data_IF_328875484724
#
_entry.id   IF_328875484724
#
_cell.length_a   1.000
_cell.length_b   1.000
_cell.length_c   1.000
_cell.angle_alpha   90.00
_cell.angle_beta   90.00
_cell.angle_gamma   90.00
#
_symmetry.space_group_name_H-M   'P 1'
#
loop_
_entity.id
_entity.type
_entity.pdbx_description
1 polymer ?
#
# COMPACT_ATOMS: atom_id res chain seq x y z
N UNK A 1 -9.34 -23.63 -2.74
CA UNK A 1 -10.09 -22.32 -3.40
C UNK A 1 -9.56 -21.64 -4.03
N UNK A 2 -10.31 -20.67 -4.97
CA UNK A 2 -8.86 -19.77 -5.90
C UNK A 2 -8.70 -18.93 -5.24
N UNK A 3 -7.93 -17.79 -5.05
CA UNK A 3 -7.76 -16.61 -4.29
C UNK A 3 -8.07 -15.82 -5.47
N UNK A 4 -7.58 -16.00 -6.33
CA UNK A 4 -7.93 -15.33 -7.76
C UNK A 4 -9.82 -15.13 -7.83
N UNK A 5 -10.54 -15.77 -7.09
CA UNK A 5 -12.25 -15.99 -7.54
C UNK A 5 -12.47 -14.03 -7.33
N UNK A 6 -11.61 -13.46 -6.15
CA UNK A 6 -11.90 -12.00 -6.02
C UNK A 6 -11.57 -11.13 -6.96
N UNK A 7 -10.93 -11.32 -7.52
CA UNK A 7 -10.25 -10.65 -8.37
C UNK A 7 -10.60 -10.79 -10.42
N UNK A 8 -11.45 -11.99 -10.66
CA UNK A 8 -11.36 -12.02 -11.66
C UNK A 8 -12.04 -11.64 -12.97
N UNK A 9 -12.74 -10.33 -12.05
CA UNK A 9 -13.21 -9.11 -13.41
C UNK A 9 -12.71 -7.68 -13.16
N UNK A 10 -12.01 -7.77 -11.98
CA UNK A 10 -12.00 -5.90 -11.82
C UNK A 10 -10.03 -6.07 -11.39
N UNK A 11 -9.63 -4.67 -11.86
CA UNK A 11 -7.99 -3.98 -11.49
C UNK A 11 -8.09 -4.03 -10.08
N UNK A 12 -7.15 -5.04 -9.69
CA UNK A 12 -6.93 -5.17 -8.25
C UNK A 12 -5.84 -4.04 -7.53
N UNK A 13 -6.26 -3.77 -6.36
CA UNK A 13 -5.14 -2.37 -6.27
C UNK A 13 -3.99 -2.71 -5.53
N UNK A 14 -3.75 -4.35 -5.59
CA UNK A 14 -2.76 -4.70 -4.94
C UNK A 14 -1.50 -5.51 -6.17
N UNK A 15 -0.65 -4.31 -5.20
CA UNK A 15 0.86 -4.72 -6.49
C UNK A 15 1.06 -6.38 -6.14
N UNK A 16 0.57 -7.15 -4.83
CA UNK A 16 1.25 -8.56 -4.13
C UNK A 16 0.34 -8.98 -2.95
N UNK A 17 0.16 -10.04 -3.02
CA UNK A 17 -0.71 -10.55 -2.69
C UNK A 17 -0.13 -12.19 -2.14
N UNK A 18 -0.54 -12.90 -1.07
CA UNK A 18 -0.43 -14.54 -0.15
C UNK A 18 -0.12 -13.91 0.74
N UNK A 19 0.59 -15.57 1.37
CA UNK A 19 0.65 -15.48 2.75
C UNK A 19 2.12 -14.83 2.57
N UNK A 20 2.80 -13.54 3.92
CA UNK A 20 4.35 -12.83 4.06
C UNK A 20 4.18 -12.47 2.63
N UNK A 21 3.82 -11.41 1.49
CA UNK A 21 4.17 -10.58 0.41
C UNK A 21 4.80 -9.60 0.97
N UNK A 22 6.06 -10.07 0.18
CA UNK A 22 7.45 -8.91 0.06
C UNK A 22 7.18 -8.20 -1.12
N UNK A 23 7.69 -7.05 -0.41
CA UNK A 23 7.98 -5.42 -1.33
C UNK A 23 9.24 -5.88 -2.26
N UNK A 24 9.66 -5.48 -3.00
CA UNK A 24 10.61 -5.63 -4.15
C UNK A 24 10.51 -4.30 -5.12
N UNK A 25 10.44 -3.42 -4.73
CA UNK A 25 10.00 -2.27 -5.92
C UNK A 25 10.46 -0.75 -5.91
N UNK A 26 10.87 -0.40 -6.76
CA UNK A 26 11.21 1.18 -7.11
C UNK A 26 11.34 1.72 -8.32
N UNK A 27 11.18 2.57 -8.88
CA UNK A 27 11.21 3.36 -10.38
C UNK A 27 12.53 3.21 -10.99
N UNK A 28 12.20 2.20 -12.09
CA UNK A 28 13.83 2.58 -13.04
C UNK A 28 13.69 3.75 -14.01
N UNK A 29 14.72 4.59 -14.14
CA UNK A 29 14.98 5.64 -14.54
C UNK A 29 15.86 5.71 -15.32
N UNK A 30 16.32 6.18 -16.86
CA UNK A 30 17.33 6.61 -17.73
C UNK A 30 18.14 7.51 -16.67
N UNK A 31 17.47 8.38 -16.46
CA UNK A 31 18.56 9.80 -16.03
C UNK A 31 18.60 9.74 -14.49
N UNK A 32 19.42 9.95 -13.86
CA UNK A 32 19.66 10.94 -12.73
C UNK A 32 19.63 11.93 -12.52
N UNK A 33 18.49 12.85 -12.44
CA UNK A 33 17.92 13.98 -12.13
C UNK A 33 17.74 14.17 -10.81
N UNK A 34 18.09 15.42 -10.47
CA UNK A 34 17.62 15.64 -8.71
C UNK A 34 15.81 14.86 -8.70
N UNK A 35 16.07 14.54 -7.45
CA UNK A 35 14.73 14.19 -7.15
C UNK A 35 14.55 13.45 -5.51
N UNK A 36 13.35 13.77 -4.99
CA UNK A 36 12.92 13.00 -4.05
C UNK A 36 11.63 12.29 -4.19
N UNK A 37 11.69 11.17 -3.99
CA UNK A 37 11.05 10.06 -3.98
C UNK A 37 10.81 9.45 -3.04
N UNK A 38 9.67 8.93 -2.79
CA UNK A 38 8.88 8.43 -1.36
C UNK A 38 7.75 7.30 -1.74
N UNK A 39 7.39 6.27 -1.50
CA UNK A 39 6.31 5.79 -1.71
C UNK A 39 5.84 4.98 -0.49
N UNK A 40 4.65 5.16 -0.28
CA UNK A 40 4.03 4.51 0.96
C UNK A 40 3.56 3.38 0.22
N UNK A 41 3.73 2.26 1.32
CA UNK A 41 3.45 1.11 1.02
C UNK A 41 2.57 0.44 2.25
N UNK A 42 1.47 -0.27 2.01
CA UNK A 42 0.59 -1.00 2.85
C UNK A 42 0.74 -1.74 3.16
N UNK A 43 0.28 -3.01 4.15
CA UNK A 43 -0.15 -4.39 4.41
C UNK A 43 -1.45 -4.44 4.71
N UNK A 44 -2.93 -4.90 3.61
CA UNK A 44 -4.18 -4.95 4.13
C UNK A 44 -4.55 -6.48 3.58
N UNK A 45 -5.74 -6.30 4.20
CA UNK A 45 -6.42 -7.58 4.50
C UNK A 45 -8.01 -7.37 3.17
N UNK A 46 -7.58 -8.48 2.47
CA UNK A 46 -9.18 -8.68 2.42
C UNK A 46 -10.28 -9.83 2.69
N UNK A 47 -11.29 -9.39 3.29
CA UNK A 47 -11.95 -10.57 4.18
C UNK A 47 -12.94 -10.81 2.74
N UNK A 48 -12.82 -12.77 3.19
CA UNK A 48 -13.53 -13.22 2.04
C UNK A 48 -14.92 -13.23 2.36
N UNK A 49 -15.43 -11.92 1.88
CA UNK A 49 -16.96 -11.96 1.32
C UNK A 49 -17.26 -11.84 -0.20
N UNK A 50 -18.51 -12.72 -0.23
CA UNK A 50 -18.33 -12.73 -1.42
C UNK A 50 -19.54 -11.44 -2.21
N UNK A 51 -19.49 -10.82 -1.51
CA UNK A 51 -20.65 -9.68 -1.98
C UNK A 51 -19.83 -8.33 -2.45
N UNK A 52 -18.85 -8.26 -1.36
CA UNK A 52 -18.01 -6.73 -1.78
C UNK A 52 -16.38 -7.15 -1.54
N UNK A 53 -15.62 -6.44 -2.71
CA UNK A 53 -14.03 -6.51 -2.58
C UNK A 53 -13.39 -5.68 -1.62
N UNK A 54 -13.08 -6.04 -0.46
CA UNK A 54 -13.04 -4.95 0.34
C UNK A 54 -11.49 -4.70 0.47
N UNK A 55 -10.68 -3.60 1.06
CA UNK A 55 -9.62 -3.68 1.83
C UNK A 55 -9.62 -2.97 3.09
N UNK A 56 -8.92 -3.91 4.09
CA UNK A 56 -8.88 -3.49 5.37
C UNK A 56 -6.87 -2.82 5.63
N UNK A 57 -6.62 -1.54 5.71
CA UNK A 57 -5.03 -1.67 6.17
C UNK A 57 -4.65 -2.35 7.67
N UNK A 58 -3.88 -2.54 7.57
CA UNK A 58 -3.45 -3.25 8.87
C UNK A 58 -1.99 -2.76 9.25
N UNK A 59 -0.81 -2.56 8.47
CA UNK A 59 0.19 -1.65 8.85
C UNK A 59 0.72 -0.88 7.24
N UNK A 60 1.87 0.00 7.32
CA UNK A 60 2.16 0.85 6.48
C UNK A 60 3.75 0.88 6.96
N UNK A 61 4.35 1.77 6.01
CA UNK A 61 5.49 2.21 6.01
C UNK A 61 5.84 2.95 4.77
N UNK A 62 6.87 3.91 4.98
CA UNK A 62 7.26 4.87 3.79
C UNK A 62 8.75 4.81 3.90
N UNK A 63 8.51 5.07 2.74
CA UNK A 63 10.49 4.34 2.32
C UNK A 63 10.53 5.14 0.66
N UNK A 64 11.89 5.71 0.43
CA UNK A 64 12.47 6.19 -0.45
C UNK A 64 14.10 6.92 -0.90
N UNK A 65 14.11 7.72 -1.57
CA UNK A 65 15.75 7.90 -1.72
C UNK A 65 15.69 9.34 -2.30
N UNK A 66 16.49 10.26 -2.26
CA UNK A 66 17.32 11.31 -2.52
C UNK A 66 18.01 11.09 -3.71
N UNK A 67 17.28 11.96 -5.12
CA UNK A 67 19.03 12.34 -5.96
C UNK A 67 19.35 13.67 -6.11
N UNK A 68 20.52 14.23 -5.14
CA UNK A 68 21.11 15.54 -5.38
C UNK A 68 21.10 16.13 -6.74
N UNK A 69 21.76 17.25 -7.20
CA UNK A 69 22.29 18.11 -8.15
C UNK A 69 23.45 17.34 -8.88
N UNK A 70 24.37 16.44 -7.67
CA UNK A 70 25.36 15.72 -8.43
C UNK A 70 25.11 14.26 -8.73
N UNK A 71 24.01 13.83 -8.20
CA UNK A 71 23.44 12.34 -8.84
C UNK A 71 23.70 11.65 -7.96
N UNK A 72 24.19 12.22 -6.31
CA UNK A 72 24.28 11.19 -5.48
C UNK A 72 23.32 10.67 -5.09
N UNK A 73 22.91 9.55 -4.31
CA UNK A 73 21.68 9.33 -3.91
C UNK A 73 21.85 9.02 -1.95
N UNK A 74 21.08 9.72 -1.49
CA UNK A 74 20.94 8.85 0.21
C UNK A 74 19.27 7.87 0.13
N UNK A 75 19.23 7.13 0.55
CA UNK A 75 18.22 6.31 0.96
C UNK A 75 17.16 7.18 2.18
N UNK A 76 16.59 7.07 2.11
CA UNK A 76 15.01 7.78 3.25
C UNK A 76 15.09 6.66 4.69
N UNK A 77 15.50 7.41 5.90
CA UNK A 77 14.91 6.70 6.65
C UNK A 77 13.12 5.83 6.28
N UNK A 78 13.19 4.64 6.86
CA UNK A 78 11.70 3.96 6.91
C UNK A 78 11.49 4.20 8.06
N UNK A 79 9.85 5.28 7.71
CA UNK A 79 9.19 5.81 8.70
C UNK A 79 7.73 4.61 8.59
N UNK A 80 7.24 4.12 10.07
CA UNK A 80 6.09 3.69 10.44
C UNK A 80 4.83 4.76 9.33
N UNK A 81 3.77 4.43 9.10
CA UNK A 81 2.70 4.95 8.48
C UNK A 81 1.11 4.70 9.51
N UNK A 82 0.47 5.78 9.76
CA UNK A 82 -0.69 5.70 10.10
C UNK A 82 -2.01 5.98 9.58
N UNK A 83 -3.06 6.07 10.36
CA UNK A 83 -4.39 6.28 9.69
C UNK A 83 -4.47 7.52 8.96
N UNK A 84 -3.63 9.12 9.54
CA UNK A 84 -3.80 10.00 8.90
C UNK A 84 -3.05 9.67 7.13
N UNK A 85 -1.95 9.01 6.96
CA UNK A 85 -1.56 8.74 5.92
C UNK A 85 -1.90 8.08 4.82
N UNK A 86 -2.63 6.78 5.46
CA UNK A 86 -3.64 6.00 4.89
C UNK A 86 -4.95 6.86 4.34
N UNK A 87 -5.66 8.19 4.91
CA UNK A 87 -6.62 8.76 4.80
C UNK A 87 -6.18 9.40 3.18
N UNK A 88 -5.82 10.56 3.19
CA UNK A 88 -4.30 10.52 1.86
C UNK A 88 -4.54 9.78 0.77
N UNK A 89 -4.29 8.56 0.93
CA UNK A 89 -4.94 7.73 -0.34
C UNK A 89 -6.34 7.57 -0.43
N UNK A 90 -7.13 7.62 0.09
CA UNK A 90 -8.79 6.56 -0.07
C UNK A 90 -9.06 7.81 -1.17
N UNK A 91 -9.30 9.05 -1.36
CA UNK A 91 -10.04 9.55 -2.75
C UNK A 91 -9.12 9.17 -3.79
N UNK A 92 -7.87 9.01 -4.56
CA UNK A 92 -7.37 8.29 -5.45
C UNK A 92 -7.52 6.85 -5.42
N UNK A 93 -7.45 5.97 -4.44
CA UNK A 93 -7.86 4.55 -4.40
C UNK A 93 -9.21 4.23 -5.13
N UNK A 94 -10.10 4.88 -4.26
CA UNK A 94 -12.00 4.92 -4.17
C UNK A 94 -12.26 5.48 -5.75
N UNK A 95 -11.63 6.61 -6.97
CA UNK A 95 -11.25 6.62 -7.96
C UNK A 95 -10.89 5.97 -8.79
N UNK A 96 -9.54 5.13 -8.65
CA UNK A 96 -9.07 4.33 -9.28
C UNK A 96 -9.58 2.70 -9.30
N UNK A 97 -10.47 2.26 -8.26
CA UNK A 97 -10.99 1.24 -8.24
C UNK A 97 -12.14 1.24 -7.40
N UNK A 98 -13.45 1.58 -8.21
CA UNK A 98 -14.65 2.20 -8.08
C UNK A 98 -15.36 1.00 -7.71
N UNK A 99 -15.17 -0.23 -7.67
CA UNK A 99 -15.42 -1.63 -7.23
C UNK A 99 -15.09 -2.52 -6.08
N UNK A 100 -14.15 -1.28 -5.88
CA UNK A 100 -13.14 -1.94 -4.12
C UNK A 100 -13.87 -0.95 -3.20
N UNK A 101 -14.38 -1.02 -1.91
CA UNK A 101 -14.56 -0.41 -0.55
C UNK A 101 -12.90 -0.44 0.19
N UNK A 102 -13.00 0.74 0.81
CA UNK A 102 -11.27 0.69 1.38
C UNK A 102 -11.93 1.25 2.66
N UNK A 103 -11.76 1.13 4.02
CA UNK A 103 -11.59 1.08 5.11
C UNK A 103 -11.24 1.82 6.04
N UNK A 104 -11.54 2.70 6.68
CA UNK A 104 -10.72 3.15 7.47
C UNK A 104 -9.84 2.64 8.39
N UNK A 105 -8.45 3.37 8.34
CA UNK A 105 -7.60 2.94 9.65
C UNK A 105 -8.13 2.30 11.23
N UNK A 106 -8.30 1.42 11.26
CA UNK A 106 -8.44 1.36 13.20
C UNK A 106 -7.02 1.11 13.77
N UNK A 107 -7.17 1.63 14.39
CA UNK A 107 -6.23 1.33 15.13
C UNK A 107 -6.35 -0.05 16.40
N UNK A 108 -5.21 -1.07 16.01
CA UNK A 108 -5.50 -2.13 16.41
C UNK A 108 -6.53 -2.65 18.18
N UNK A 109 -7.73 -2.71 18.20
CA UNK A 109 -8.16 -2.83 19.44
C UNK A 109 -7.14 -4.19 19.85
N UNK A 110 -6.85 -3.98 21.02
CA UNK A 110 -5.74 -4.49 22.01
C UNK A 110 -7.12 -5.84 22.56
N UNK A 111 -7.12 -6.75 22.08
CA UNK A 111 -8.36 -7.60 22.49
C UNK A 111 -8.11 -8.46 24.01
N UNK A 112 -8.81 -8.04 24.84
CA UNK A 112 -8.62 -8.20 26.43
C UNK A 112 -8.39 -10.05 26.52
N UNK A 113 -7.18 -10.47 26.74
CA UNK A 113 -6.28 -11.91 26.86
C UNK A 113 -7.61 -12.04 27.87
N UNK A 114 -8.48 -13.27 27.47
CA UNK A 114 -8.97 -14.24 28.82
C UNK A 114 -7.78 -14.46 29.97
#
# INVERSE_FOLDING_TARGET
MDPFYLFEDAPSPYAFFGTNPTLFDAPSRDERASLDWTAHSYLAWTPMDDSERRVVPLAGFSWGFTIDSTGSIALQEVQALGAVNWDEHLTYLRSSHPRWLFDKWQPAQEDPMY
#
